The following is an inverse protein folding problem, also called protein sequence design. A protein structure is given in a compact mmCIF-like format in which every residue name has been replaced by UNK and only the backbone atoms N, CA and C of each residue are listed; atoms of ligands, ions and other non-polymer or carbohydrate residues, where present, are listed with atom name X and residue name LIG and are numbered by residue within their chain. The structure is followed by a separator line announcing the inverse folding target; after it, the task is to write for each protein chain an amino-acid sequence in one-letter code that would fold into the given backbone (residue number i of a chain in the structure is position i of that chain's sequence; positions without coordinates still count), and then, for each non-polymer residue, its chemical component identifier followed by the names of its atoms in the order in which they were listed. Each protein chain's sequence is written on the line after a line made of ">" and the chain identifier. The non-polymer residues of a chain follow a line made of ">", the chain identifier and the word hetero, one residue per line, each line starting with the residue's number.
data_IF_211541837127
#
_entry.id   IF_211541837127
#
_cell.length_a   1.000
_cell.length_b   1.000
_cell.length_c   1.000
_cell.angle_alpha   90.00
_cell.angle_beta   90.00
_cell.angle_gamma   90.00
#
_symmetry.space_group_name_H-M   'P 1'
#
loop_
_entity.id
_entity.type
_entity.pdbx_description
1 polymer ?
#
# COMPACT_ATOMS: atom_id res chain seq x y z
N UNK A 1 -9.06 -12.87 0.71
CA UNK A 1 -10.49 -13.95 0.36
C UNK A 1 -10.66 -13.45 -0.84
N UNK A 2 -11.33 -14.64 -1.81
CA UNK A 2 -11.70 -14.71 -3.02
C UNK A 2 -12.94 -14.25 -3.16
N UNK A 3 -13.42 -13.62 -4.07
CA UNK A 3 -14.84 -13.04 -4.33
C UNK A 3 -14.59 -13.91 -6.07
N UNK A 4 -16.14 -13.91 -6.38
CA UNK A 4 -16.45 -14.26 -7.75
C UNK A 4 -16.14 -12.89 -8.56
N UNK A 5 -15.99 -12.71 -9.65
CA UNK A 5 -15.53 -12.17 -10.44
C UNK A 5 -16.40 -11.38 -11.35
N UNK A 6 -17.85 -11.76 -11.56
CA UNK A 6 -18.84 -10.82 -11.72
C UNK A 6 -19.25 -10.20 -10.18
N UNK A 7 -19.35 -10.17 -9.51
CA UNK A 7 -19.82 -9.20 -8.19
C UNK A 7 -18.27 -8.45 -7.96
N UNK A 8 -17.73 -8.57 -8.00
CA UNK A 8 -16.08 -7.80 -7.95
C UNK A 8 -16.45 -6.68 -9.26
N UNK A 9 -16.56 -7.09 -10.31
CA UNK A 9 -17.12 -6.47 -11.35
C UNK A 9 -17.65 -4.83 -11.45
N UNK A 10 -18.80 -5.40 -11.10
CA UNK A 10 -20.29 -4.94 -10.67
C UNK A 10 -19.82 -3.58 -9.50
N UNK A 11 -19.14 -3.86 -9.01
CA UNK A 11 -18.50 -3.27 -7.92
C UNK A 11 -17.51 -2.43 -8.37
N UNK A 12 -16.57 -2.54 -9.01
CA UNK A 12 -15.45 -1.73 -9.97
C UNK A 12 -16.18 -0.46 -10.48
N UNK A 13 -17.20 -0.94 -11.34
CA UNK A 13 -17.92 -0.79 -12.11
C UNK A 13 -18.87 0.77 -11.81
N UNK A 14 -19.48 0.34 -10.53
CA UNK A 14 -19.80 1.30 -10.15
C UNK A 14 -18.90 2.38 -9.40
N UNK A 15 -18.02 2.17 -9.36
CA UNK A 15 -16.79 3.56 -8.57
C UNK A 15 -15.70 3.71 -10.32
N UNK A 16 -16.30 3.38 -11.23
CA UNK A 16 -15.55 3.92 -12.40
C UNK A 16 -13.94 2.92 -12.58
N UNK A 17 -14.24 1.82 -11.96
CA UNK A 17 -12.90 1.27 -12.49
C UNK A 17 -13.31 -0.01 -13.10
N UNK A 18 -11.87 -0.10 -14.14
CA UNK A 18 -12.07 -1.10 -15.04
C UNK A 18 -10.90 -2.63 -14.13
N UNK A 19 -11.67 -3.36 -13.28
CA UNK A 19 -10.65 -5.03 -12.76
C UNK A 19 -10.17 -5.67 -14.08
N UNK A 20 -10.09 -5.32 -15.10
CA UNK A 20 -9.16 -5.62 -16.22
C UNK A 20 -8.27 -5.31 -16.81
N UNK A 21 -8.04 -3.92 -16.64
CA UNK A 21 -6.81 -2.88 -16.40
C UNK A 21 -6.03 -3.21 -15.40
N UNK A 22 -6.44 -3.05 -14.34
CA UNK A 22 -6.22 -3.59 -12.93
C UNK A 22 -4.89 -5.03 -13.01
N UNK A 23 -5.77 -5.94 -13.13
CA UNK A 23 -5.10 -7.16 -13.56
C UNK A 23 -4.13 -7.49 -14.28
N UNK A 24 -3.85 -6.79 -15.69
CA UNK A 24 -3.57 -6.56 -16.57
C UNK A 24 -2.19 -6.13 -16.25
N UNK A 25 -2.35 -5.09 -15.59
CA UNK A 25 -1.12 -4.14 -15.27
C UNK A 25 -0.10 -5.43 -14.44
N UNK A 26 0.94 -5.03 -15.15
CA UNK A 26 1.99 -5.43 -14.21
C UNK A 26 2.36 -4.90 -12.92
N UNK A 27 2.35 -5.88 -11.76
CA UNK A 27 2.44 -5.34 -10.75
C UNK A 27 0.96 -5.05 -10.31
N UNK A 28 -0.03 -5.12 -10.62
CA UNK A 28 -1.45 -4.31 -10.63
C UNK A 28 -1.72 -5.21 -8.90
N UNK A 29 -2.77 -4.56 -7.84
CA UNK A 29 -3.48 -5.37 -6.92
C UNK A 29 -4.22 -6.16 -7.26
N UNK A 30 -4.56 -6.21 -8.12
CA UNK A 30 -6.15 -7.14 -8.51
C UNK A 30 -5.11 -8.43 -9.16
N UNK A 31 -5.47 -9.65 -8.51
CA UNK A 31 -5.16 -10.98 -9.81
C UNK A 31 -6.39 -11.77 -10.11
N UNK A 32 -6.43 -12.26 -10.92
CA UNK A 32 -7.56 -12.81 -11.71
C UNK A 32 -6.85 -14.55 -11.15
N UNK A 33 -8.04 -15.17 -10.47
CA UNK A 33 -8.04 -16.83 -10.25
C UNK A 33 -9.10 -17.58 -10.88
N UNK A 34 -9.12 -17.58 -12.61
CA UNK A 34 -10.81 -18.43 -13.07
C UNK A 34 -12.04 -17.73 -12.92
N UNK A 35 -12.59 -18.04 -12.28
CA UNK A 35 -14.33 -17.40 -12.03
C UNK A 35 -13.81 -16.31 -10.95
N UNK A 36 -12.82 -16.57 -10.12
CA UNK A 36 -12.53 -15.47 -8.76
C UNK A 36 -11.69 -14.31 -9.09
N UNK A 37 -11.69 -13.81 -8.55
CA UNK A 37 -10.34 -12.27 -8.20
C UNK A 37 -10.33 -11.89 -6.71
N UNK A 38 -9.44 -11.77 -6.48
CA UNK A 38 -8.50 -10.77 -5.29
C UNK A 38 -7.54 -10.32 -5.39
N UNK A 39 -7.51 -9.62 -4.21
CA UNK A 39 -6.41 -8.55 -4.11
C UNK A 39 -5.07 -9.51 -3.17
N UNK A 40 -3.87 -8.40 -3.75
CA UNK A 40 -2.27 -8.83 -3.69
C UNK A 40 -2.04 -8.02 -2.40
N UNK A 41 -1.52 -8.18 -1.20
CA UNK A 41 -0.60 -8.00 -0.12
C UNK A 41 0.59 -7.45 -0.56
N UNK A 42 0.91 -6.90 0.22
CA UNK A 42 2.62 -6.24 -0.48
C UNK A 42 3.55 -7.46 -0.03
N UNK A 43 3.52 -8.47 0.58
CA UNK A 43 4.21 -9.87 0.29
C UNK A 43 3.97 -10.81 -1.05
N UNK A 44 3.19 -10.10 -1.45
CA UNK A 44 2.52 -10.68 -2.89
C UNK A 44 2.75 -10.23 -3.89
N UNK A 45 3.36 -9.48 -3.87
CA UNK A 45 4.03 -8.08 -5.15
C UNK A 45 5.38 -8.05 -5.35
N UNK A 46 6.00 -7.55 -6.47
CA UNK A 46 7.00 -7.52 -7.20
C UNK A 46 7.51 -6.18 -6.05
N UNK A 47 8.62 -6.22 -6.04
CA UNK A 47 9.62 -5.24 -5.10
C UNK A 47 9.52 -4.43 -5.97
N UNK A 48 10.60 -4.78 -7.26
CA UNK A 48 11.09 -4.29 -8.06
C UNK A 48 10.02 -2.96 -8.31
N UNK A 49 8.64 -3.16 -8.77
CA UNK A 49 7.92 -2.74 -9.25
C UNK A 49 7.19 -1.71 -8.23
N UNK A 50 7.44 -2.44 -6.69
CA UNK A 50 6.32 -1.69 -5.93
C UNK A 50 7.69 -0.26 -5.53
N UNK A 51 8.63 -0.12 -5.81
CA UNK A 51 9.80 0.44 -5.51
C UNK A 51 9.83 1.90 -6.48
N UNK A 52 9.50 1.29 -7.88
CA UNK A 52 9.04 2.15 -8.80
C UNK A 52 7.59 2.92 -9.09
N UNK A 53 6.84 2.07 -8.08
CA UNK A 53 5.66 2.86 -8.55
C UNK A 53 5.19 4.12 -7.82
N UNK A 54 4.35 5.16 -8.32
CA UNK A 54 4.18 6.18 -7.58
C UNK A 54 2.46 6.16 -6.69
N UNK A 55 1.67 5.13 -7.46
CA UNK A 55 0.60 5.70 -6.71
C UNK A 55 0.30 5.22 -5.60
N UNK A 56 -0.27 5.40 -4.30
CA UNK A 56 -0.49 5.88 -2.90
C UNK A 56 -0.38 4.17 -2.43
N UNK A 57 -1.14 2.88 -3.09
CA UNK A 57 -1.05 1.70 -2.73
C UNK A 57 0.27 1.00 -2.88
N UNK A 58 1.28 1.26 -3.68
CA UNK A 58 2.09 0.89 -4.17
C UNK A 58 3.17 1.45 -3.08
N UNK A 59 3.20 2.78 -2.66
CA UNK A 59 3.80 3.51 -1.92
C UNK A 59 3.76 3.13 -0.65
N UNK A 60 2.57 2.68 -0.08
CA UNK A 60 2.30 2.12 1.05
C UNK A 60 2.64 0.73 1.15
N UNK A 61 2.30 0.31 0.39
CA UNK A 61 2.79 -1.59 0.32
C UNK A 61 4.49 -2.04 0.02
N UNK A 62 5.37 -0.61 -0.76
CA UNK A 62 6.78 -0.42 -0.67
C UNK A 62 7.12 -0.33 0.37
N UNK A 63 6.10 0.71 1.43
CA UNK A 63 6.51 1.20 3.29
C UNK A 63 6.91 0.16 3.95
N UNK A 64 5.73 -0.64 3.99
CA UNK A 64 5.57 -1.97 4.26
C UNK A 64 6.37 -2.49 5.13
N UNK A 65 6.99 -2.99 3.64
CA UNK A 65 7.86 -3.69 2.70
C UNK A 65 9.29 -3.03 3.50
N UNK A 66 9.82 -2.35 3.42
CA UNK A 66 10.87 -1.95 3.77
C UNK A 66 10.71 -1.55 5.36
N UNK A 67 9.38 -1.23 5.97
CA UNK A 67 9.00 -1.82 7.48
C UNK A 67 9.40 -3.18 8.17
N UNK A 68 8.74 -4.05 7.39
CA UNK A 68 9.46 -5.32 7.51
C UNK A 68 10.37 -6.01 8.09
N UNK A 69 11.05 -4.70 7.12
CA UNK A 69 12.80 -5.24 6.71
C UNK A 69 13.43 -4.69 7.74
N UNK A 70 13.14 -4.04 8.45
CA UNK A 70 13.63 -2.90 9.76
C UNK A 70 14.54 -1.92 9.11
N UNK A 71 14.31 -1.64 7.71
CA UNK A 71 14.81 -0.59 6.49
C UNK A 71 14.66 0.64 6.81
N UNK A 72 14.85 1.50 7.91
CA UNK A 72 14.03 2.42 8.67
C UNK A 72 14.74 4.18 7.49
N UNK A 73 15.72 4.11 7.22
CA UNK A 73 16.14 4.79 6.37
C UNK A 73 15.57 4.98 4.93
N UNK A 74 15.28 4.19 4.32
CA UNK A 74 14.89 3.93 3.15
C UNK A 74 13.06 3.52 3.48
N UNK A 75 12.90 3.83 4.75
CA UNK A 75 11.26 3.65 4.75
C UNK A 75 10.96 5.03 4.92
N UNK A 76 11.70 6.33 5.86
CA UNK A 76 11.57 7.24 5.28
C UNK A 76 12.17 8.33 3.91
N UNK A 77 12.78 7.46 3.11
CA UNK A 77 13.30 8.23 1.58
C UNK A 77 11.79 8.23 1.27
N UNK A 78 11.26 6.49 0.73
CA UNK A 78 10.51 6.14 0.18
C UNK A 78 9.36 6.82 0.55
N UNK A 79 9.10 7.34 1.76
CA UNK A 79 7.53 8.10 2.36
C UNK A 79 7.50 9.71 1.82
N UNK A 80 9.05 10.21 1.94
CA UNK A 80 9.63 11.64 1.81
C UNK A 80 9.74 12.06 0.03
N UNK A 81 10.01 11.08 -0.13
CA UNK A 81 10.06 11.06 -2.03
C UNK A 81 8.75 11.09 -2.57
N UNK A 82 7.40 10.59 -1.85
CA UNK A 82 6.38 10.20 -2.74
C UNK A 82 6.02 11.74 -2.08
N UNK A 83 4.38 11.78 -3.38
CA UNK A 83 3.55 12.86 -2.86
C UNK A 83 2.87 12.81 -1.89
N UNK A 84 2.66 11.77 -1.19
CA UNK A 84 2.26 11.52 0.28
C UNK A 84 2.73 11.98 1.35
N UNK A 85 4.37 12.09 1.67
CA UNK A 85 4.88 11.99 2.26
C UNK A 85 5.04 12.98 3.51
N UNK A 86 4.64 14.24 3.05
CA UNK A 86 4.06 15.33 4.00
C UNK A 86 2.84 15.25 4.39
N UNK A 87 1.60 14.23 3.94
CA UNK A 87 0.28 14.35 3.83
C UNK A 87 -0.36 12.98 4.65
N UNK A 88 -1.42 13.30 5.07
CA UNK A 88 -2.43 12.44 6.02
C UNK A 88 -2.54 11.14 5.25
N UNK A 89 -2.96 11.72 3.89
CA UNK A 89 -3.49 10.54 3.15
C UNK A 89 -2.44 9.23 3.33
N UNK A 90 -1.74 8.62 3.53
CA UNK A 90 -0.84 7.48 3.33
C UNK A 90 -1.35 6.76 4.48
N UNK A 91 -1.68 7.51 5.54
CA UNK A 91 -1.79 7.50 6.86
C UNK A 91 -3.33 6.88 7.09
N UNK A 92 -4.45 7.79 6.87
CA UNK A 92 -5.79 7.27 6.83
C UNK A 92 -5.66 6.02 5.70
N UNK A 93 -5.62 5.88 4.89
CA UNK A 93 -5.37 5.07 4.10
C UNK A 93 -4.73 3.40 4.65
N UNK A 94 -3.92 3.39 5.49
CA UNK A 94 -3.31 2.51 5.80
C UNK A 94 -4.37 1.73 7.11
N UNK A 95 -4.81 2.68 7.79
CA UNK A 95 -5.66 3.04 8.55
C UNK A 95 -6.98 2.23 8.39
N UNK A 96 -8.02 2.01 7.60
CA UNK A 96 -8.73 1.90 6.64
C UNK A 96 -8.56 0.22 6.22
N UNK A 97 -7.43 0.51 5.44
CA UNK A 97 -7.18 -1.00 5.08
C UNK A 97 -6.41 -2.52 6.20
N UNK A 98 -6.35 -1.44 7.57
CA UNK A 98 -6.15 -2.72 8.73
C UNK A 98 -7.14 -3.17 9.36
N UNK A 99 -8.35 -1.58 9.16
CA UNK A 99 -9.62 -2.00 10.09
C UNK A 99 -10.97 -2.98 9.18
N UNK A 100 -10.34 -2.99 7.72
CA UNK A 100 -11.20 -3.24 6.92
C UNK A 100 -10.20 -5.36 6.56
N UNK A 101 -9.55 -5.50 7.01
CA UNK A 101 -8.34 -6.95 6.93
C UNK A 101 -8.93 -7.74 8.05
N UNK A 102 -8.77 -9.06 8.35
CA UNK A 102 -9.25 -9.78 9.17
C UNK A 102 -7.74 -10.26 10.43
N UNK A 103 -8.12 -9.94 11.91
CA UNK A 103 -7.03 -10.12 12.50
C UNK A 103 -5.66 -11.39 12.49
N UNK A 104 -5.87 -12.10 11.55
CA UNK A 104 -4.95 -13.23 10.97
C UNK A 104 -4.29 -12.79 10.06
N UNK A 105 -4.86 -12.16 9.00
CA UNK A 105 -3.79 -10.99 7.97
C UNK A 105 -2.21 -10.42 8.79
N UNK A 106 -1.46 -10.81 7.72
CA UNK A 106 -0.30 -10.68 7.78
C UNK A 106 0.31 -9.25 7.46
N UNK A 107 -0.72 -8.72 6.25
CA UNK A 107 -0.70 -7.02 6.19
C UNK A 107 -1.03 -6.46 7.09
N UNK A 108 -2.04 -6.65 8.20
CA UNK A 108 -2.63 -5.93 9.34
C UNK A 108 -1.95 -6.09 10.21
N UNK A 109 -1.12 -7.22 10.65
CA UNK A 109 0.12 -6.89 11.44
C UNK A 109 0.74 -6.05 11.07
N UNK A 110 1.08 -5.91 10.16
CA UNK A 110 1.93 -4.85 9.35
C UNK A 110 1.67 -3.61 9.59
N UNK A 111 0.50 -3.45 8.65
CA UNK A 111 0.00 -2.25 9.34
C UNK A 111 -0.09 -1.28 10.57
N UNK A 112 -1.00 -2.38 11.62
CA UNK A 112 -0.68 -2.17 13.09
C UNK A 112 0.56 -1.70 13.65
N UNK A 113 1.48 -2.66 13.37
CA UNK A 113 3.26 -2.04 14.08
C UNK A 113 3.21 -0.95 13.20
N UNK A 114 3.29 -0.70 11.66
CA UNK A 114 3.54 0.88 11.41
C UNK A 114 3.01 2.22 11.82
N UNK A 115 1.41 1.72 11.80
CA UNK A 115 0.50 2.82 12.39
C UNK A 115 0.78 3.22 13.87
N UNK A 116 1.18 2.07 14.71
CA UNK A 116 1.73 2.46 15.78
C UNK A 116 2.99 3.17 16.18
N UNK A 117 3.45 2.88 15.24
CA UNK A 117 4.72 3.70 15.11
C UNK A 117 4.67 5.27 14.69
N UNK A 118 3.38 5.55 13.98
CA UNK A 118 3.28 6.43 13.00
C UNK A 118 3.42 8.01 13.54
N UNK A 119 3.68 8.51 14.74
CA UNK A 119 4.02 9.96 15.00
C UNK A 119 5.20 9.89 14.71
N UNK A 120 6.19 8.81 15.38
CA UNK A 120 7.38 9.00 15.38
C UNK A 120 7.97 8.83 13.91
N UNK A 121 7.36 8.05 12.60
CA UNK A 121 7.60 8.17 11.56
C UNK A 121 7.27 9.45 10.93
N UNK A 122 6.11 10.48 10.95
CA UNK A 122 5.47 11.68 10.45
C UNK A 122 6.84 12.17 10.85
N UNK A 123 7.35 12.83 11.93
CA UNK A 123 8.23 13.56 12.42
C UNK A 123 9.70 13.05 11.89
N UNK A 124 10.26 12.05 12.11
CA UNK A 124 11.08 11.98 10.64
C UNK A 124 10.89 12.08 9.49
N UNK A 125 10.10 12.04 8.51
CA UNK A 125 9.73 12.67 7.38
C UNK A 125 9.75 13.55 6.99
N UNK A 126 9.07 14.53 8.06
CA UNK A 126 9.33 16.52 8.61
C UNK A 126 10.56 16.73 8.05
N UNK A 127 11.74 15.89 9.20
CA UNK A 127 13.01 16.16 9.57
C UNK A 127 13.88 16.34 7.72
N UNK A 128 13.54 15.08 7.88
CA UNK A 128 13.86 14.49 6.18
C UNK A 128 13.44 15.78 5.23
N UNK A 129 12.60 15.90 4.76
CA UNK A 129 12.28 16.85 3.88
C UNK A 129 12.72 18.14 4.81
N UNK A 130 12.61 18.46 5.33
CA UNK A 130 13.31 19.99 5.44
C UNK A 130 14.55 20.32 5.35
N UNK A 131 15.71 18.77 5.83
CA UNK A 131 16.85 19.02 5.45
C UNK A 131 17.14 19.14 4.27
N UNK A 132 16.59 18.09 3.05
CA UNK A 132 16.80 18.58 1.92
C UNK A 132 16.64 19.90 1.46
N UNK A 133 15.57 20.90 1.86
CA UNK A 133 15.46 22.21 1.44
C UNK A 133 16.84 23.14 1.76
N UNK A 134 17.78 22.82 2.73
CA UNK A 134 19.32 23.57 3.32
C UNK A 134 19.95 22.73 2.43
#
# INVERSE_FOLDING_TARGET
>A
ARVPFDEARKLAQSCGLDLTEEWSRRGGVVKKEQEFVRLLGPHQRDLEHLAAGHELIDVLHHALRLWEKGERAALIARLSESDYGAGEAVWRVAQAISESLPNESKEKKLLDGMLINRSRLQEEVRQYIQGRLF
#
